data_IF_542563310011
#
_entry.id   IF_542563310011
#
_cell.length_a   1.000
_cell.length_b   1.000
_cell.length_c   1.000
_cell.angle_alpha   90.00
_cell.angle_beta   90.00
_cell.angle_gamma   90.00
#
_symmetry.space_group_name_H-M   'P 1'
#
loop_
_entity.id
_entity.type
_entity.pdbx_description
1 polymer ?
#
# COMPACT_ATOMS: atom_id res chain seq x y z
N UNK A 1 7.68 -10.22 43.17
CA UNK A 1 7.57 -9.23 42.28
C UNK A 1 6.86 -9.55 40.63
N UNK A 2 5.75 -9.38 40.07
CA UNK A 2 5.24 -9.30 39.03
C UNK A 2 6.02 -8.14 38.13
N UNK A 3 6.91 -7.96 37.36
CA UNK A 3 7.38 -7.16 36.81
C UNK A 3 6.74 -7.41 34.93
N UNK A 4 5.35 -6.44 35.58
CA UNK A 4 4.63 -6.20 34.06
C UNK A 4 5.36 -4.99 33.44
N UNK A 5 5.28 -5.79 31.84
CA UNK A 5 5.63 -5.18 30.75
C UNK A 5 5.46 -3.84 30.87
N UNK A 6 6.02 -2.51 30.66
CA UNK A 6 6.08 -1.28 30.51
C UNK A 6 4.80 -0.71 29.51
N UNK A 7 4.94 -1.88 28.72
CA UNK A 7 4.19 -1.57 26.94
C UNK A 7 2.66 -2.06 27.19
N UNK A 8 2.18 -3.02 28.84
CA UNK A 8 0.61 -3.15 28.73
C UNK A 8 -0.13 -2.10 28.78
N UNK A 9 -0.36 -1.03 28.99
CA UNK A 9 -1.13 0.20 28.32
C UNK A 9 -0.41 0.85 27.22
N UNK A 10 0.35 0.77 26.94
CA UNK A 10 0.60 1.58 25.59
C UNK A 10 -0.10 1.10 24.31
N UNK A 11 -0.98 2.40 23.75
CA UNK A 11 -1.40 1.87 22.25
C UNK A 11 -0.70 2.55 21.37
N UNK A 12 0.65 1.64 20.68
CA UNK A 12 1.02 2.22 19.78
C UNK A 12 0.51 2.32 18.43
N UNK A 13 1.18 3.60 17.76
CA UNK A 13 0.43 4.66 16.53
C UNK A 13 0.29 3.18 15.62
N UNK A 14 1.42 2.12 15.69
CA UNK A 14 1.36 0.92 14.82
C UNK A 14 1.06 -0.31 15.19
N UNK A 15 -0.02 -0.50 14.96
CA UNK A 15 -1.23 -1.56 15.93
C UNK A 15 -1.13 -2.74 14.61
N UNK A 16 -1.59 -3.75 15.40
CA UNK A 16 -2.08 -5.43 14.61
C UNK A 16 -3.71 -4.96 14.26
N UNK A 17 -4.16 -3.96 14.49
CA UNK A 17 -5.27 -3.48 14.56
C UNK A 17 -5.96 -2.42 13.57
N UNK A 18 -4.56 -1.96 13.11
CA UNK A 18 -4.47 -1.01 11.49
C UNK A 18 -4.94 -1.77 10.70
N UNK A 19 -5.90 -1.78 9.57
CA UNK A 19 -6.80 -2.14 8.68
C UNK A 19 -6.25 -1.14 7.39
N UNK A 20 -6.09 0.17 7.56
CA UNK A 20 -5.25 1.25 6.86
C UNK A 20 -4.30 2.32 7.04
N UNK A 21 -3.63 3.00 6.61
CA UNK A 21 -2.49 3.82 7.03
C UNK A 21 -2.07 4.68 5.75
N UNK A 22 -2.18 6.12 6.05
CA UNK A 22 -1.93 6.81 4.99
C UNK A 22 -1.20 7.66 4.63
N UNK A 23 -0.48 8.67 4.27
CA UNK A 23 0.16 10.00 4.20
C UNK A 23 -0.28 10.72 2.72
N UNK A 24 -1.03 11.53 2.83
CA UNK A 24 -1.69 12.60 1.83
C UNK A 24 -0.82 13.44 1.77
N UNK A 25 -0.12 13.64 0.43
CA UNK A 25 1.19 14.52 0.17
C UNK A 25 0.55 15.56 -0.81
N UNK A 26 0.25 17.30 -0.51
CA UNK A 26 -0.04 17.83 -1.16
C UNK A 26 1.00 18.86 -1.94
N UNK A 27 1.84 18.68 -3.23
CA UNK A 27 2.77 19.08 -3.81
C UNK A 27 2.29 20.80 -4.12
N UNK A 28 3.11 21.77 -4.22
CA UNK A 28 2.96 22.98 -4.61
C UNK A 28 2.98 23.39 -5.89
N UNK A 29 2.57 24.27 -7.23
CA UNK A 29 2.90 24.42 -8.70
C UNK A 29 2.68 23.04 -9.30
N UNK A 30 1.98 21.97 -9.09
CA UNK A 30 1.37 21.10 -9.85
C UNK A 30 0.40 20.86 -10.50
N UNK A 31 -0.24 20.29 -11.52
CA UNK A 31 -1.48 19.99 -11.21
C UNK A 31 -2.25 19.64 -10.03
N UNK A 32 -3.75 19.33 -9.71
CA UNK A 32 -3.88 18.57 -8.85
C UNK A 32 -4.15 16.72 -9.04
N UNK A 33 -3.93 16.65 -10.39
CA UNK A 33 -3.89 15.10 -10.80
C UNK A 33 -2.98 14.87 -10.75
N UNK A 34 -1.58 15.46 -10.40
CA UNK A 34 0.01 15.09 -10.31
C UNK A 34 0.37 15.69 -8.92
N UNK A 35 -0.20 16.86 -8.20
CA UNK A 35 0.24 17.23 -7.13
C UNK A 35 -0.12 16.59 -5.67
N UNK A 36 -1.36 15.83 -5.95
CA UNK A 36 -1.84 15.05 -4.73
C UNK A 36 -1.55 13.64 -4.93
N UNK A 37 -0.67 12.93 -4.05
CA UNK A 37 -0.21 11.73 -3.77
C UNK A 37 -0.58 11.28 -2.89
N UNK A 38 -1.73 10.04 -2.62
CA UNK A 38 -2.32 8.72 -1.57
C UNK A 38 -0.86 8.17 -1.21
N UNK A 39 0.20 8.00 -0.66
CA UNK A 39 0.84 6.87 -0.19
C UNK A 39 -0.45 6.09 0.89
N UNK A 40 -0.63 5.09 0.53
CA UNK A 40 -1.33 3.90 0.80
C UNK A 40 -0.68 2.60 1.45
N UNK A 41 -0.90 2.44 2.69
CA UNK A 41 -0.98 1.24 3.47
C UNK A 41 -1.45 0.03 4.09
N UNK A 42 -2.08 -0.96 3.37
CA UNK A 42 -2.96 -1.96 3.90
C UNK A 42 -2.52 -2.60 4.67
N UNK A 43 -2.55 -3.19 5.64
CA UNK A 43 -2.84 -3.83 7.15
C UNK A 43 -1.93 -2.93 8.00
N UNK A 44 -0.67 -3.34 8.99
CA UNK A 44 0.04 -2.98 9.72
C UNK A 44 1.21 -2.32 8.91
N UNK A 45 1.66 -1.02 9.06
CA UNK A 45 3.09 -0.47 8.72
C UNK A 45 4.17 -1.06 9.09
N UNK A 46 4.46 -1.64 9.85
CA UNK A 46 5.25 -2.59 10.57
C UNK A 46 5.78 -4.09 9.82
N UNK A 47 4.76 -4.31 8.96
CA UNK A 47 5.05 -5.54 8.13
C UNK A 47 4.18 -5.16 6.96
N UNK A 48 4.18 -4.36 6.33
CA UNK A 48 3.43 -4.08 4.91
C UNK A 48 4.18 -2.80 4.50
N UNK A 49 3.74 -2.43 3.01
CA UNK A 49 4.32 -1.25 2.59
C UNK A 49 2.59 -0.24 1.91
N UNK A 50 4.16 1.50 1.90
CA UNK A 50 3.27 2.16 1.47
C UNK A 50 3.28 2.33 -0.03
N UNK A 51 2.15 2.48 -1.16
CA UNK A 51 2.28 2.39 -2.73
C UNK A 51 1.21 3.52 -2.66
N UNK A 52 2.37 4.89 -3.71
CA UNK A 52 1.65 5.75 -3.88
C UNK A 52 0.97 5.78 -5.06
N UNK A 53 -0.60 6.76 -5.17
CA UNK A 53 -1.98 7.09 -5.93
C UNK A 53 -1.37 8.00 -5.97
N UNK A 54 -1.33 8.79 -6.96
CA UNK A 54 -1.45 9.92 -7.76
C UNK A 54 -3.14 10.31 -8.02
N UNK A 55 -3.44 11.36 -7.29
CA UNK A 55 -5.12 11.21 -7.70
C UNK A 55 -5.63 11.70 -8.68
N UNK A 56 -4.81 11.88 -9.75
CA UNK A 56 -5.33 11.98 -11.39
C UNK A 56 -5.15 10.37 -11.97
N UNK A 57 -5.02 9.50 -11.61
CA UNK A 57 -4.91 8.47 -12.13
C UNK A 57 -5.94 7.72 -12.88
N UNK A 58 -5.81 6.93 -13.87
CA UNK A 58 -7.08 6.62 -14.53
C UNK A 58 -7.80 5.19 -13.89
N UNK A 59 -6.82 4.58 -13.03
CA UNK A 59 -7.62 3.47 -12.19
C UNK A 59 -6.84 2.96 -11.25
N UNK A 60 -6.87 2.16 -10.33
CA UNK A 60 -6.22 1.57 -9.16
C UNK A 60 -5.36 -0.02 -9.50
N UNK A 61 -4.89 -0.01 -9.02
CA UNK A 61 -4.10 -1.35 -9.32
C UNK A 61 -5.48 -2.74 -9.25
N UNK A 62 -5.04 -3.52 -10.10
CA UNK A 62 -6.15 -4.89 -10.12
C UNK A 62 -6.73 -5.00 -8.77
N UNK A 63 -5.56 -5.31 -7.69
CA UNK A 63 -6.05 -5.93 -6.35
C UNK A 63 -7.19 -4.77 -5.50
N UNK A 64 -6.73 -3.23 -5.86
CA UNK A 64 -7.42 -2.37 -5.29
C UNK A 64 -8.71 -1.65 -5.91
N UNK A 65 -9.18 -2.39 -7.16
CA UNK A 65 -10.37 -1.99 -7.82
C UNK A 65 -11.27 -2.64 -7.31
N UNK A 66 -12.65 -2.49 -7.27
CA UNK A 66 -14.12 -2.61 -6.82
C UNK A 66 -14.48 -2.86 -8.56
N UNK A 67 -15.95 -3.33 -8.34
CA UNK A 67 -17.00 -3.26 -9.54
C UNK A 67 -17.17 -1.93 -10.02
N UNK A 68 -17.06 -0.90 -8.67
CA UNK A 68 -17.70 0.33 -9.10
C UNK A 68 -16.18 1.18 -9.17
N UNK A 69 -16.63 1.89 -10.38
CA UNK A 69 -15.33 2.66 -10.31
C UNK A 69 -15.37 4.12 -9.35
N UNK A 70 -16.60 4.42 -8.84
CA UNK A 70 -17.06 5.20 -7.73
C UNK A 70 -18.55 4.73 -6.94
N UNK A 71 -17.65 3.79 -5.95
CA UNK A 71 -18.81 3.00 -4.99
C UNK A 71 -19.62 3.79 -4.20
N UNK A 72 -21.03 3.82 -4.38
CA UNK A 72 -21.80 4.47 -2.98
C UNK A 72 -21.74 3.99 -1.93
N UNK A 73 -22.51 4.76 -1.39
CA UNK A 73 -22.29 4.08 0.06
C UNK A 73 -23.44 2.86 0.42
N UNK A 74 -24.64 2.70 -0.57
CA UNK A 74 -24.87 1.17 -0.31
C UNK A 74 -24.28 0.19 -1.15
N UNK A 75 -23.49 0.48 -2.10
CA UNK A 75 -22.17 -0.49 -2.54
C UNK A 75 -21.35 -0.80 -1.32
N UNK A 76 -21.04 0.45 -0.89
CA UNK A 76 -20.40 0.32 0.59
C UNK A 76 -20.93 -0.71 1.53
N UNK A 77 -22.26 -0.64 1.74
CA UNK A 77 -22.97 -1.36 2.58
C UNK A 77 -23.04 -2.56 2.13
N UNK A 78 -23.47 -2.86 1.28
CA UNK A 78 -23.32 -4.16 0.58
C UNK A 78 -22.41 -4.54 1.02
N UNK A 79 -21.24 -4.12 0.53
CA UNK A 79 -19.74 -4.68 1.44
C UNK A 79 -19.50 -5.26 2.18
N UNK A 80 -19.55 -4.71 3.42
CA UNK A 80 -19.23 -4.96 4.57
C UNK A 80 -20.39 -5.53 5.16
N UNK A 81 -21.67 -5.71 4.25
CA UNK A 81 -22.98 -6.90 5.75
C UNK A 81 -22.98 -8.24 4.76
N UNK A 82 -21.78 -8.26 3.74
CA UNK A 82 -21.72 -9.65 2.98
C UNK A 82 -21.07 -10.52 4.11
N UNK A 83 -21.29 -11.90 3.84
CA UNK A 83 -20.77 -13.36 4.36
C UNK A 83 -19.24 -13.11 4.34
N UNK A 84 -18.62 -12.94 5.19
CA UNK A 84 -17.11 -13.16 5.18
C UNK A 84 -16.57 -14.52 3.91
N UNK A 85 -15.87 -13.76 2.92
CA UNK A 85 -15.09 -14.32 1.79
C UNK A 85 -13.61 -14.09 1.81
N UNK A 86 -12.75 -14.42 1.85
CA UNK A 86 -11.40 -14.02 1.63
C UNK A 86 -11.10 -13.84 -0.38
N UNK A 87 -10.68 -13.36 -0.54
CA UNK A 87 -10.30 -13.24 -1.98
C UNK A 87 -8.82 -12.77 -2.55
N UNK A 88 -8.17 -13.58 -3.00
CA UNK A 88 -6.89 -13.79 -3.32
C UNK A 88 -6.40 -12.29 -4.11
N UNK A 89 -7.44 -12.42 -4.94
CA UNK A 89 -7.14 -11.15 -6.18
C UNK A 89 -7.52 -9.81 -5.45
N UNK A 90 -8.47 -9.35 -4.16
CA UNK A 90 -8.45 -8.02 -3.39
C UNK A 90 -6.59 -7.97 -2.46
N UNK A 91 -6.67 -7.12 -2.91
CA UNK A 91 -5.51 -6.03 -2.02
C UNK A 91 -5.58 -6.02 -1.07
N UNK A 92 -7.28 -5.97 -0.07
CA UNK A 92 -7.61 -5.96 1.25
C UNK A 92 -6.76 -7.11 1.90
N UNK A 93 -7.24 -8.34 1.04
CA UNK A 93 -7.04 -9.89 1.73
C UNK A 93 -5.77 -10.58 1.48
N UNK A 94 -5.17 -9.80 0.50
CA UNK A 94 -3.19 -10.59 0.49
C UNK A 94 -2.90 -9.81 1.46
N UNK A 95 -2.75 -8.54 1.75
CA UNK A 95 -2.00 -7.50 2.71
C UNK A 95 -2.58 -8.24 4.20
N UNK A 96 -3.74 -8.20 4.12
CA UNK A 96 -4.23 -8.86 5.68
C UNK A 96 -3.68 -10.01 5.85
N UNK A 97 -4.03 -11.35 4.93
CA UNK A 97 -3.08 -12.54 5.06
C UNK A 97 -1.96 -12.49 5.00
N UNK A 98 -0.79 -11.96 4.05
CA UNK A 98 0.51 -11.76 4.41
C UNK A 98 0.66 -11.12 5.97
N UNK A 99 -0.11 -10.11 6.63
CA UNK A 99 -0.09 -10.13 8.13
C UNK A 99 0.07 -11.11 8.98
N UNK A 100 -1.22 -11.47 8.59
CA UNK A 100 -1.36 -12.58 9.90
C UNK A 100 -0.49 -14.11 9.64
N UNK A 101 0.33 -13.95 8.52
CA UNK A 101 1.03 -14.93 8.61
C UNK A 101 2.80 -14.73 9.19
N UNK A 102 2.96 -13.11 8.94
CA UNK A 102 4.26 -12.47 9.43
C UNK A 102 4.03 -11.58 10.84
N UNK A 103 2.56 -11.85 11.56
CA UNK A 103 2.26 -10.73 12.78
C UNK A 103 3.34 -11.96 14.03
N UNK A 104 3.20 -12.84 13.76
CA UNK A 104 3.89 -13.94 14.86
C UNK A 104 5.32 -14.02 14.56
N UNK A 105 6.09 -13.50 13.73
CA UNK A 105 7.39 -13.89 13.21
C UNK A 105 8.20 -13.13 14.02
N UNK A 106 9.79 -13.31 13.87
CA UNK A 106 11.10 -13.20 14.89
C UNK A 106 11.07 -11.73 14.30
N UNK A 107 12.08 -10.91 15.46
CA UNK A 107 12.29 -9.74 15.17
C UNK A 107 13.01 -9.78 14.36
N UNK A 108 13.95 -10.77 13.70
CA UNK A 108 15.09 -10.73 12.93
C UNK A 108 13.76 -10.66 10.96
N UNK A 109 12.92 -11.56 10.91
CA UNK A 109 11.56 -12.16 10.01
C UNK A 109 11.26 -10.03 9.97
N UNK A 110 10.77 -9.90 10.94
CA UNK A 110 10.27 -8.62 11.08
C UNK A 110 11.25 -7.20 10.56
N UNK A 111 12.42 -7.12 10.81
CA UNK A 111 13.94 -6.59 10.18
C UNK A 111 13.95 -6.45 9.02
N UNK A 112 13.94 -8.02 8.41
CA UNK A 112 13.93 -8.46 6.97
C UNK A 112 13.05 -7.76 5.98
N UNK A 113 11.40 -7.94 6.53
CA UNK A 113 10.55 -7.39 5.97
C UNK A 113 10.74 -5.94 5.57
N UNK A 114 10.91 -4.94 6.77
CA UNK A 114 10.80 -3.93 6.93
C UNK A 114 12.20 -3.15 6.27
N UNK A 115 13.31 -3.92 6.28
CA UNK A 115 14.44 -3.71 5.37
C UNK A 115 13.79 -3.94 3.57
N UNK A 116 13.01 -4.77 3.18
CA UNK A 116 12.45 -4.89 2.34
C UNK A 116 11.75 -3.89 1.55
N UNK A 117 10.69 -3.13 2.42
CA UNK A 117 9.47 -2.42 2.28
C UNK A 117 10.57 -1.31 2.62
N UNK A 118 11.67 -0.88 3.56
CA UNK A 118 12.54 0.35 3.28
C UNK A 118 12.72 0.60 1.77
N UNK A 119 13.38 -0.26 1.45
CA UNK A 119 13.91 -0.21 -0.32
C UNK A 119 13.21 0.15 -1.01
N UNK A 120 11.94 -1.04 -1.57
CA UNK A 120 10.89 -0.35 -2.34
C UNK A 120 10.47 1.54 -2.02
N UNK A 121 10.09 1.70 -0.74
CA UNK A 121 9.76 3.04 -0.33
C UNK A 121 10.70 3.94 -1.00
N UNK A 122 12.01 3.85 -0.47
CA UNK A 122 13.24 4.58 -0.82
C UNK A 122 13.23 4.74 -2.55
N UNK A 123 13.18 3.48 -3.44
CA UNK A 123 12.97 3.66 -4.53
C UNK A 123 11.78 4.16 -5.13
N UNK A 124 10.98 4.43 -5.02
CA UNK A 124 9.57 4.67 -5.24
C UNK A 124 9.57 6.29 -4.99
N UNK A 125 10.06 6.61 -3.80
CA UNK A 125 10.37 8.04 -3.12
C UNK A 125 11.15 8.92 -3.92
N UNK A 126 12.59 8.19 -4.84
CA UNK A 126 13.21 8.80 -5.43
C UNK A 126 12.57 8.89 -7.14
N UNK A 127 11.74 8.22 -7.88
CA UNK A 127 11.40 8.64 -8.45
C UNK A 127 10.52 9.28 -9.25
N UNK A 128 9.71 9.46 -7.95
CA UNK A 128 8.41 10.29 -7.95
C UNK A 128 9.04 11.50 -8.82
N UNK A 129 9.71 12.68 -7.81
CA UNK A 129 10.05 13.54 -8.68
C UNK A 129 10.47 13.59 -9.87
N UNK A 130 11.25 12.72 -10.93
CA UNK A 130 11.36 13.30 -12.21
C UNK A 130 9.88 12.62 -12.96
N UNK A 131 8.98 11.53 -12.12
CA UNK A 131 7.76 10.94 -13.16
C UNK A 131 7.10 12.29 -12.63
N UNK A 132 6.68 12.88 -11.89
CA UNK A 132 6.09 13.95 -11.63
C UNK A 132 6.26 14.90 -13.04
N UNK A 133 7.73 15.09 -13.02
CA UNK A 133 8.07 16.61 -13.97
C UNK A 133 7.96 16.23 -15.70
N UNK A 134 8.10 14.53 -15.45
CA UNK A 134 7.81 14.07 -16.93
C UNK A 134 6.25 13.91 -17.37
N UNK A 135 5.36 13.86 -15.90
CA UNK A 135 3.88 13.97 -16.04
C UNK A 135 3.63 15.13 -16.28
N UNK A 136 3.87 16.01 -15.59
CA UNK A 136 3.60 17.34 -16.14
C UNK A 136 4.70 17.92 -17.48
N UNK A 137 5.20 17.40 -18.38
CA UNK A 137 5.45 17.44 -19.76
C UNK A 137 4.37 17.29 -20.81
N UNK A 138 4.06 15.84 -19.97
CA UNK A 138 2.88 15.13 -21.03
C UNK A 138 1.49 16.02 -21.14
N UNK A 139 1.12 16.13 -19.73
CA UNK A 139 -0.04 17.19 -18.95
C UNK A 139 -0.30 17.58 -19.99
N UNK A 140 0.36 18.89 -20.64
CA UNK A 140 -0.03 20.15 -21.12
C UNK A 140 -0.63 19.46 -22.66
N UNK A 141 -0.33 18.73 -23.13
CA UNK A 141 -0.79 18.25 -24.48
C UNK A 141 -1.73 17.36 -24.15
N UNK A 142 -0.89 16.05 -23.98
CA UNK A 142 -2.45 14.76 -23.45
C UNK A 142 -2.12 14.16 -21.99
N UNK A 143 -3.48 15.11 -21.39
CA UNK A 143 -4.01 14.43 -20.28
C UNK A 143 -3.67 13.42 -19.92
N UNK A 144 -4.27 12.50 -20.83
CA UNK A 144 -4.57 10.69 -20.62
C UNK A 144 -3.46 10.27 -19.93
N UNK A 145 -2.32 9.95 -21.68
CA UNK A 145 -0.97 9.78 -21.59
C UNK A 145 -0.08 10.33 -19.43
N UNK A 146 -0.04 11.02 -19.44
CA UNK A 146 -0.16 12.04 -18.27
C UNK A 146 -0.24 11.26 -17.24
N UNK A 147 -1.81 10.53 -16.95
CA UNK A 147 -2.12 9.88 -15.93
C UNK A 147 -2.07 8.69 -16.27
N UNK A 148 -1.96 7.95 -17.22
CA UNK A 148 -1.28 6.75 -17.69
C UNK A 148 -0.06 6.62 -16.93
N UNK A 149 0.98 7.65 -17.26
CA UNK A 149 1.84 7.28 -16.63
C UNK A 149 2.48 6.68 -15.28
N UNK A 150 1.71 7.83 -14.52
CA UNK A 150 1.27 7.69 -12.70
C UNK A 150 0.63 6.81 -12.64
N UNK A 151 -0.41 6.09 -13.08
CA UNK A 151 -0.79 4.74 -13.28
C UNK A 151 0.28 3.50 -13.44
N UNK A 152 0.77 3.58 -14.27
CA UNK A 152 1.86 2.45 -14.35
C UNK A 152 2.68 2.43 -13.57
N UNK A 153 3.14 3.51 -13.02
CA UNK A 153 3.85 3.70 -11.28
C UNK A 153 3.58 3.08 -10.10
N UNK A 154 2.05 3.37 -9.69
CA UNK A 154 1.27 2.96 -9.30
C UNK A 154 1.49 1.46 -8.98
N UNK A 155 0.72 0.98 -10.25
CA UNK A 155 0.94 -0.28 -10.80
C UNK A 155 2.51 -1.02 -10.48
N UNK A 156 3.17 -0.65 -10.62
CA UNK A 156 4.46 -1.26 -10.83
C UNK A 156 4.77 -1.12 -9.19
N UNK A 157 5.10 -0.36 -8.25
CA UNK A 157 5.12 -0.24 -6.67
C UNK A 157 4.30 -1.45 -6.20
N UNK A 158 3.21 -1.52 -6.26
CA UNK A 158 1.87 -2.76 -6.14
C UNK A 158 2.39 -3.99 -6.21
N UNK A 159 3.44 -4.34 -7.87
CA UNK A 159 3.66 -5.81 -7.88
C UNK A 159 4.70 -5.88 -7.40
N UNK A 160 5.93 -5.01 -7.07
CA UNK A 160 6.90 -4.93 -6.30
C UNK A 160 6.78 -5.41 -4.90
N UNK A 161 5.65 -4.87 -4.41
CA UNK A 161 5.17 -5.10 -2.58
C UNK A 161 4.82 -7.00 -2.97
N UNK A 162 3.87 -7.21 -4.02
CA UNK A 162 3.46 -8.40 -3.72
C UNK A 162 4.48 -9.35 -4.15
N UNK A 163 5.42 -9.56 -5.09
CA UNK A 163 6.79 -10.06 -5.06
C UNK A 163 7.53 -10.19 -3.50
N UNK A 164 7.76 -8.92 -2.92
CA UNK A 164 8.64 -9.12 -2.05
C UNK A 164 7.61 -9.97 -0.83
N UNK A 165 6.26 -10.22 -0.84
CA UNK A 165 5.83 -10.45 -0.18
C UNK A 165 5.77 -12.34 -0.15
N UNK A 166 5.32 -12.03 -1.33
CA UNK A 166 5.46 -13.57 -1.81
C UNK A 166 7.23 -14.59 -1.58
N UNK A 167 8.21 -14.17 -2.08
CA UNK A 167 9.52 -14.06 -1.39
C UNK A 167 9.88 -14.31 0.13
N UNK A 168 9.29 -13.34 0.78
CA UNK A 168 9.26 -13.50 2.68
C UNK A 168 8.72 -14.66 2.79
N UNK A 169 7.41 -15.29 2.07
CA UNK A 169 6.40 -16.38 2.62
C UNK A 169 7.46 -17.70 2.13
N UNK A 170 8.54 -17.37 1.01
CA UNK A 170 8.86 -18.51 0.15
C UNK A 170 9.82 -18.84 1.12
N UNK A 171 10.80 -18.04 1.61
CA UNK A 171 11.90 -17.78 2.62
C UNK A 171 11.41 -18.38 3.89
N UNK A 172 10.40 -18.02 4.72
CA UNK A 172 10.46 -18.82 5.89
C UNK A 172 9.72 -20.22 5.70
N UNK A 173 8.77 -20.35 4.87
CA UNK A 173 8.57 -21.67 4.31
C UNK A 173 9.71 -22.70 3.68
N UNK A 174 10.59 -22.43 3.39
CA UNK A 174 12.19 -22.95 3.40
C UNK A 174 12.99 -23.05 4.57
N UNK A 175 12.88 -22.44 5.63
CA UNK A 175 13.74 -22.00 6.85
C UNK A 175 13.16 -23.73 8.04
N UNK A 176 14.46 -24.80 7.82
CA UNK A 176 13.84 -25.55 8.72
C UNK A 176 13.66 -26.00 10.35
#
# INVERSE_FOLDING_TARGET
MPGGNPFENSCPICSGATQTSFVAQLRKNLPLDIGIVYWMCLASPRTSFYIPFHFGISDFPAGFRSKSQRPSSQFYDEKVSRPFKSDVLEAFWTFSNFYNKVNSASPEDVARIQAQAEQIEKSALSIQGPLEEAAGRIYAGDRAAAVKLLENYSNGIYLSSLVAMEQIIYERAGEP
#
